data_IF_577529515099
#
_entry.id   IF_577529515099
#
_cell.length_a   1.000
_cell.length_b   1.000
_cell.length_c   1.000
_cell.angle_alpha   90.00
_cell.angle_beta   90.00
_cell.angle_gamma   90.00
#
_symmetry.space_group_name_H-M   'P 1'
#
loop_
_entity.id
_entity.type
_entity.pdbx_description
1 polymer ?
#
# COMPACT_ATOMS: atom_id res chain seq x y z
N UNK A 1 2.26 23.09 11.79
CA UNK A 1 1.75 22.23 10.61
C UNK A 1 -0.21 22.37 11.33
N UNK A 2 -0.91 21.65 10.37
CA UNK A 2 -2.32 21.68 10.46
C UNK A 2 -2.12 20.45 10.81
N UNK A 3 -2.50 19.84 11.83
CA UNK A 3 -2.80 17.90 11.71
C UNK A 3 -4.57 18.35 11.23
N UNK A 4 -4.53 17.07 10.48
CA UNK A 4 -5.89 16.95 10.20
C UNK A 4 -6.76 16.29 11.16
N UNK A 5 -7.89 17.57 10.91
CA UNK A 5 -8.85 17.24 12.42
C UNK A 5 -9.29 15.78 12.03
N UNK A 6 -10.53 15.17 13.51
CA UNK A 6 -10.21 14.02 13.92
C UNK A 6 -11.81 13.65 12.89
N UNK A 7 -12.85 14.55 12.64
CA UNK A 7 -13.53 14.75 11.64
C UNK A 7 -13.36 14.29 10.39
N UNK A 8 -12.36 14.67 10.05
CA UNK A 8 -11.70 14.43 8.57
C UNK A 8 -11.19 13.26 8.25
N UNK A 9 -10.72 12.46 9.41
CA UNK A 9 -10.51 11.21 9.31
C UNK A 9 -11.27 10.18 8.86
N UNK A 10 -13.05 10.77 9.10
CA UNK A 10 -14.21 9.73 8.98
C UNK A 10 -14.54 9.92 7.37
N UNK A 11 -14.34 10.67 6.70
CA UNK A 11 -14.61 11.18 5.26
C UNK A 11 -13.46 10.00 4.45
N UNK A 12 -12.32 9.42 4.55
CA UNK A 12 -11.37 8.60 3.71
C UNK A 12 -11.38 7.22 4.28
N UNK A 13 -11.96 6.87 5.38
CA UNK A 13 -11.94 5.34 5.52
C UNK A 13 -10.53 4.61 6.05
N UNK A 14 -10.07 3.78 6.61
CA UNK A 14 -8.81 3.38 7.04
C UNK A 14 -8.64 2.26 6.07
N UNK A 15 -7.48 1.80 5.62
CA UNK A 15 -6.50 1.19 4.48
C UNK A 15 -7.33 -0.06 4.68
N UNK A 16 -7.46 -1.03 4.00
CA UNK A 16 -8.06 -2.69 4.08
C UNK A 16 -7.02 -3.61 4.41
N UNK A 17 -6.60 -3.94 5.68
CA UNK A 17 -5.97 -5.31 5.53
C UNK A 17 -7.15 -6.72 5.30
N UNK A 18 -6.62 -7.26 4.18
CA UNK A 18 -7.56 -8.42 3.44
C UNK A 18 -6.44 -9.77 3.79
N UNK A 19 -7.44 -10.59 4.93
CA UNK A 19 -6.47 -11.74 5.34
C UNK A 19 -7.10 -12.75 4.15
N UNK A 20 -6.12 -13.50 3.45
CA UNK A 20 -6.05 -14.63 2.65
C UNK A 20 -5.19 -15.98 3.26
N UNK A 21 -5.69 -16.96 3.19
CA UNK A 21 -5.46 -18.43 3.99
C UNK A 21 -4.80 -18.89 2.72
N UNK A 22 -4.96 -18.78 1.24
CA UNK A 22 -4.79 -19.21 0.18
C UNK A 22 -3.07 -19.27 -0.06
N UNK A 23 -2.75 -20.52 -0.58
CA UNK A 23 -1.50 -20.25 -1.15
C UNK A 23 -1.75 -19.67 -2.39
N UNK A 24 -2.55 -19.00 -3.15
CA UNK A 24 -2.39 -19.07 -4.78
C UNK A 24 -2.93 -17.23 -4.83
N UNK A 25 -3.06 -16.40 -3.68
CA UNK A 25 -3.36 -14.75 -3.78
C UNK A 25 -5.14 -15.02 -4.14
N UNK A 26 -6.36 -16.51 -3.73
CA UNK A 26 -7.24 -15.75 -3.97
C UNK A 26 -8.07 -14.94 -4.03
N UNK A 27 -7.49 -14.21 -2.81
CA UNK A 27 -8.12 -13.21 -2.63
C UNK A 27 -8.31 -11.71 -3.38
N UNK A 28 -6.69 -11.78 -3.90
CA UNK A 28 -6.22 -10.75 -4.65
C UNK A 28 -6.91 -10.92 -6.15
N UNK A 29 -6.92 -12.19 -6.88
CA UNK A 29 -7.79 -12.55 -7.75
C UNK A 29 -9.12 -12.15 -7.85
N UNK A 30 -10.06 -12.52 -6.15
CA UNK A 30 -11.34 -12.37 -6.66
C UNK A 30 -11.80 -10.64 -6.27
N UNK A 31 -10.81 -9.92 -6.25
CA UNK A 31 -10.75 -8.29 -6.02
C UNK A 31 -10.96 -7.95 -7.18
N UNK A 32 -10.06 -8.35 -8.19
CA UNK A 32 -9.95 -7.74 -9.22
C UNK A 32 -11.33 -8.23 -10.27
N UNK A 33 -11.46 -9.51 -9.63
CA UNK A 33 -12.90 -10.20 -10.83
C UNK A 33 -13.97 -9.27 -10.34
N UNK A 34 -14.51 -9.03 -9.27
CA UNK A 34 -15.09 -8.49 -8.52
C UNK A 34 -15.43 -6.55 -8.74
N UNK A 35 -14.35 -6.11 -9.48
CA UNK A 35 -13.60 -5.04 -9.56
C UNK A 35 -13.77 -4.03 -8.26
N UNK A 36 -13.00 -4.56 -7.70
CA UNK A 36 -13.01 -3.80 -6.48
C UNK A 36 -11.44 -3.05 -6.72
N UNK A 37 -11.19 -3.85 -7.72
CA UNK A 37 -9.62 -3.40 -7.92
C UNK A 37 -9.29 -3.35 -9.26
N UNK A 38 -8.87 -2.55 -10.27
CA UNK A 38 -8.93 -2.02 -11.77
C UNK A 38 -7.70 -3.17 -12.02
N UNK A 39 -7.53 -4.08 -13.00
CA UNK A 39 -6.58 -4.72 -13.22
C UNK A 39 -5.79 -3.63 -14.08
N UNK A 40 -6.06 -2.47 -14.90
CA UNK A 40 -5.14 -1.45 -15.43
C UNK A 40 -3.91 -1.16 -14.50
N UNK A 41 -2.57 -1.08 -14.68
CA UNK A 41 -1.85 -0.94 -13.90
C UNK A 41 -1.14 0.90 -13.90
N UNK A 42 -2.23 1.61 -14.36
CA UNK A 42 -2.03 2.95 -14.87
C UNK A 42 -3.45 3.27 -13.84
N UNK A 43 -3.94 2.30 -13.30
CA UNK A 43 -4.98 2.69 -11.52
C UNK A 43 -4.50 1.40 -11.01
N UNK A 44 -4.19 0.69 -10.83
CA UNK A 44 -3.65 -0.37 -9.99
C UNK A 44 -2.50 -0.67 -9.94
N UNK A 45 -1.51 -0.62 -8.38
CA UNK A 45 0.21 -1.10 -8.67
C UNK A 45 0.26 -2.46 -7.20
N UNK A 46 0.34 -3.19 -7.90
CA UNK A 46 0.27 -4.60 -7.18
C UNK A 46 2.24 -4.58 -6.48
N UNK A 47 2.44 -4.55 -5.41
CA UNK A 47 3.81 -4.94 -4.99
C UNK A 47 3.69 -6.65 -3.97
N UNK A 48 4.38 -7.29 -4.75
CA UNK A 48 4.85 -8.27 -3.66
C UNK A 48 6.55 -8.87 -3.60
N UNK A 49 6.53 -8.65 -2.44
CA UNK A 49 7.45 -8.66 -1.67
C UNK A 49 7.21 -10.60 -1.81
N UNK A 50 9.40 -10.92 -1.85
CA UNK A 50 9.43 -12.44 -2.33
C UNK A 50 10.25 -12.56 -0.71
N UNK A 51 9.87 -13.90 -0.70
CA UNK A 51 10.07 -14.65 1.01
C UNK A 51 11.26 -15.52 0.95
N UNK A 52 12.19 -15.58 -0.47
CA UNK A 52 13.37 -16.18 -1.05
C UNK A 52 14.76 -15.11 -0.35
N UNK A 53 15.49 -15.82 0.43
CA UNK A 53 16.34 -15.51 1.58
C UNK A 53 16.91 -14.71 0.41
N UNK A 54 17.54 -14.54 -0.57
CA UNK A 54 18.37 -13.90 -1.31
C UNK A 54 17.93 -12.47 -1.53
N UNK A 55 16.60 -12.10 -1.70
CA UNK A 55 15.71 -11.55 -1.88
C UNK A 55 15.57 -10.30 -0.23
N UNK A 56 15.51 -11.44 0.70
CA UNK A 56 15.10 -10.43 1.53
C UNK A 56 16.26 -9.37 2.17
N UNK A 57 17.49 -9.92 2.22
CA UNK A 57 18.32 -8.94 2.30
C UNK A 57 18.80 -8.00 1.19
N UNK A 58 18.09 -7.74 0.17
CA UNK A 58 18.50 -6.85 -1.02
C UNK A 58 17.36 -5.32 -0.48
N UNK A 59 18.10 -4.59 0.56
CA UNK A 59 17.53 -3.40 1.07
C UNK A 59 17.35 -2.90 -0.13
N UNK A 60 18.42 -2.80 -1.52
CA UNK A 60 18.32 -1.75 -2.46
C UNK A 60 16.23 -1.88 -2.98
N UNK A 61 16.16 -3.44 -3.22
CA UNK A 61 14.98 -3.57 -3.39
C UNK A 61 13.84 -2.82 -2.63
N UNK A 62 13.65 -2.48 -1.40
CA UNK A 62 13.08 -2.19 -0.88
C UNK A 62 12.96 -1.14 -0.39
N UNK A 63 14.18 -0.08 -0.78
CA UNK A 63 14.02 1.38 -1.32
C UNK A 63 13.23 1.67 -2.47
N UNK A 64 13.41 0.93 -3.68
CA UNK A 64 12.81 1.14 -4.97
C UNK A 64 11.37 1.03 -4.59
N UNK A 65 10.69 -0.23 -4.29
CA UNK A 65 9.39 -0.55 -3.43
C UNK A 65 8.88 0.66 -2.94
N UNK A 66 9.74 1.41 -1.64
CA UNK A 66 9.27 2.39 -1.09
C UNK A 66 9.33 3.60 -2.27
N UNK A 67 9.77 3.71 -2.91
CA UNK A 67 10.56 4.86 -3.57
C UNK A 67 8.65 5.08 -4.30
N UNK A 68 8.68 3.57 -5.22
CA UNK A 68 7.74 3.62 -6.04
C UNK A 68 6.06 3.42 -5.50
N UNK A 69 5.88 3.53 -4.53
CA UNK A 69 4.66 3.34 -3.65
C UNK A 69 4.53 5.06 -3.39
N UNK A 70 5.41 5.40 -3.17
CA UNK A 70 5.46 7.36 -2.60
C UNK A 70 4.73 7.94 -3.93
N UNK A 71 5.49 7.38 -4.96
CA UNK A 71 4.77 8.01 -6.43
C UNK A 71 4.00 7.63 -6.80
N UNK A 72 3.11 6.70 -6.54
CA UNK A 72 1.65 5.75 -6.42
C UNK A 72 0.74 6.88 -5.67
N UNK A 73 1.57 7.17 -4.28
CA UNK A 73 0.68 7.94 -3.70
C UNK A 73 0.23 9.30 -3.81
N UNK A 74 1.34 9.95 -4.66
CA UNK A 74 1.53 11.29 -4.90
C UNK A 74 0.71 11.20 -6.21
N UNK A 75 0.47 9.92 -7.32
CA UNK A 75 -0.28 9.85 -8.49
C UNK A 75 -1.46 9.72 -7.98
N UNK A 76 -2.06 9.50 -6.83
CA UNK A 76 -3.81 8.78 -6.47
C UNK A 76 -3.67 7.32 -6.90
N UNK A 77 -2.69 6.09 -7.52
CA UNK A 77 -3.07 4.90 -7.68
C UNK A 77 -3.38 4.46 -6.38
N UNK A 78 -4.51 3.12 -6.85
CA UNK A 78 -4.31 2.44 -5.91
C UNK A 78 -3.42 1.33 -5.66
N UNK A 79 -2.95 1.05 -4.28
CA UNK A 79 -1.95 0.01 -4.04
C UNK A 79 -2.48 -0.89 -3.48
N UNK A 80 -1.92 -2.28 -3.97
CA UNK A 80 -2.60 -3.48 -3.47
C UNK A 80 -0.90 -3.99 -3.17
N UNK A 81 -0.91 -4.48 -1.35
CA UNK A 81 0.48 -4.85 -0.90
C UNK A 81 0.54 -6.39 -0.35
N UNK A 82 1.28 -7.50 -0.62
CA UNK A 82 1.29 -8.73 -0.87
C UNK A 82 2.76 -9.12 -0.35
N UNK A 83 2.59 -9.90 0.99
CA UNK A 83 3.62 -9.96 2.23
C UNK A 83 5.02 -8.91 2.35
N UNK A 84 4.25 -7.49 2.66
CA UNK A 84 5.03 -6.80 2.10
C UNK A 84 5.19 -6.61 4.02
N UNK A 85 5.17 -7.17 4.86
CA UNK A 85 5.75 -7.36 6.30
C UNK A 85 6.96 -6.20 6.23
N UNK A 86 8.30 -6.44 5.90
CA UNK A 86 9.21 -6.02 6.05
C UNK A 86 8.96 -4.39 6.05
N UNK A 87 8.42 -3.71 5.08
CA UNK A 87 8.06 -2.16 4.86
C UNK A 87 7.30 -1.64 5.82
N UNK A 88 6.39 -2.53 6.68
CA UNK A 88 5.17 -2.53 7.41
C UNK A 88 5.86 -0.90 8.29
N UNK A 89 6.58 -1.41 8.98
CA UNK A 89 7.47 -0.22 9.85
C UNK A 89 7.75 1.35 8.88
N UNK A 90 8.26 1.42 7.87
CA UNK A 90 8.57 2.42 7.08
C UNK A 90 7.30 3.29 6.60
N UNK A 91 6.05 2.40 6.87
CA UNK A 91 5.00 3.20 5.92
C UNK A 91 3.85 3.30 7.54
N UNK A 92 4.53 2.96 8.66
CA UNK A 92 3.82 3.18 9.98
C UNK A 92 2.30 4.45 10.10
N UNK A 93 3.60 5.97 9.36
CA UNK A 93 2.57 6.70 9.97
C UNK A 93 1.62 7.25 9.04
N UNK A 94 1.85 6.46 7.67
CA UNK A 94 0.81 6.50 6.28
C UNK A 94 -0.62 6.11 7.05
N UNK A 95 -0.26 4.90 7.49
CA UNK A 95 -1.32 3.40 7.55
C UNK A 95 -1.83 4.08 9.00
N UNK A 96 -1.43 4.98 9.70
CA UNK A 96 -2.21 5.57 10.81
C UNK A 96 -2.96 7.12 10.43
N UNK A 97 -2.59 7.49 9.28
CA UNK A 97 -3.18 8.89 8.64
C UNK A 97 -2.63 9.73 9.08
N UNK A 98 -1.01 9.76 9.82
CA UNK A 98 -0.40 11.01 10.21
C UNK A 98 -0.21 12.22 9.80
N UNK A 99 -1.34 12.63 8.59
CA UNK A 99 -1.02 13.81 7.48
C UNK A 99 -1.00 15.14 8.14
N UNK A 100 -0.15 16.05 7.41
CA UNK A 100 0.09 17.29 7.74
C UNK A 100 -0.22 18.13 6.27
N UNK A 101 -0.85 19.05 6.25
CA UNK A 101 -1.08 19.91 5.38
C UNK A 101 -0.12 20.69 5.53
N UNK A 102 0.73 21.45 4.78
CA UNK A 102 1.23 22.24 3.79
C UNK A 102 0.71 22.96 3.37
N UNK A 103 0.06 24.07 3.74
CA UNK A 103 -0.46 25.59 3.10
C UNK A 103 0.23 25.83 2.11
N UNK A 104 0.58 26.14 0.83
CA UNK A 104 1.77 26.52 -0.10
C UNK A 104 0.76 27.95 -0.23
#
# INVERSE_FOLDING_TARGET
SMQLDSNRRLLYGRYKLVIDETEDESAARLLFQVGVLDPNPDKTTVFRMSDFVDDINNELKNVEILSTIKLCMETGKTILMVNTGRIHGSLYDVFNQNFSIMAT
#
